data_IF_100631960599
#
_entry.id   IF_100631960599
#
_cell.length_a   1.000
_cell.length_b   1.000
_cell.length_c   1.000
_cell.angle_alpha   90.00
_cell.angle_beta   90.00
_cell.angle_gamma   90.00
#
_symmetry.space_group_name_H-M   'P 1'
#
loop_
_entity.id
_entity.type
_entity.pdbx_description
1 polymer ?
#
# COMPACT_ATOMS: atom_id res chain seq x y z
N UNK A 1 -6.41 -22.25 12.51
CA UNK A 1 -7.13 -21.34 13.25
C UNK A 1 -7.38 -19.98 12.93
N UNK A 2 -8.92 -19.64 12.46
CA UNK A 2 -9.13 -18.22 11.67
C UNK A 2 -8.70 -16.81 12.63
N UNK A 3 -8.14 -15.69 12.11
CA UNK A 3 -8.19 -15.26 12.84
C UNK A 3 -8.57 -13.20 12.17
N UNK A 4 -8.79 -11.94 12.77
CA UNK A 4 -8.90 -11.29 12.37
C UNK A 4 -7.72 -9.64 12.47
N UNK A 5 -6.69 -9.30 11.67
CA UNK A 5 -6.07 -8.32 12.31
C UNK A 5 -6.40 -7.31 10.95
N UNK A 6 -6.48 -6.26 12.91
CA UNK A 6 -6.83 -4.58 12.08
C UNK A 6 -5.70 -4.04 12.31
N UNK A 7 -5.25 -3.12 11.39
CA UNK A 7 -4.07 -2.04 11.46
C UNK A 7 -4.65 -0.86 11.21
N UNK A 8 -4.22 0.04 12.52
CA UNK A 8 -4.67 1.79 12.33
C UNK A 8 -3.22 2.35 11.96
N UNK A 9 -3.45 3.31 10.95
CA UNK A 9 -2.18 4.30 10.85
C UNK A 9 -1.83 4.63 11.71
N UNK A 10 -0.22 5.09 11.83
CA UNK A 10 0.39 6.04 13.13
C UNK A 10 1.03 6.82 12.09
N UNK A 11 1.20 6.37 10.51
CA UNK A 11 1.89 7.28 10.10
C UNK A 11 1.16 7.51 8.73
N UNK A 12 1.36 8.60 7.84
CA UNK A 12 0.50 8.89 6.35
C UNK A 12 0.93 7.67 5.23
N UNK A 13 0.15 6.80 5.10
CA UNK A 13 0.14 5.44 3.87
C UNK A 13 0.10 6.31 2.81
N UNK A 14 1.35 5.74 1.78
CA UNK A 14 1.78 6.25 0.52
C UNK A 14 1.18 4.70 -0.36
N UNK A 15 0.49 4.95 -1.21
CA UNK A 15 0.27 3.37 -2.20
C UNK A 15 1.04 4.05 -3.16
N UNK A 16 1.13 2.74 -3.98
CA UNK A 16 1.63 2.20 -5.42
C UNK A 16 1.80 0.81 -5.65
N UNK A 17 0.43 0.70 -6.25
CA UNK A 17 0.27 -0.34 -7.55
C UNK A 17 1.27 -0.09 -8.29
N UNK A 18 2.01 -1.42 -8.71
CA UNK A 18 2.68 -2.08 -9.90
C UNK A 18 2.37 -1.99 -10.84
N UNK A 19 0.80 -1.77 -11.46
CA UNK A 19 0.31 -1.80 -12.79
C UNK A 19 1.20 -1.53 -13.96
N UNK A 20 1.58 0.14 -13.30
CA UNK A 20 2.53 0.99 -14.22
C UNK A 20 3.32 0.52 -14.63
N UNK A 21 4.01 -0.96 -13.93
CA UNK A 21 5.16 -1.93 -14.40
C UNK A 21 4.65 -2.86 -15.46
N UNK A 22 3.48 -2.83 -15.84
CA UNK A 22 3.28 -3.89 -16.96
C UNK A 22 3.28 -2.91 -18.29
N UNK A 23 3.82 -3.41 -19.13
CA UNK A 23 3.63 -1.84 -20.71
C UNK A 23 2.51 -2.37 -21.52
N UNK A 24 1.55 -3.61 -20.94
CA UNK A 24 0.76 -3.79 -21.56
C UNK A 24 -0.67 -3.37 -21.12
N UNK A 25 -0.76 -2.67 -19.61
CA UNK A 25 -1.89 -1.93 -19.20
C UNK A 25 -2.35 -0.70 -19.66
N UNK A 26 -3.68 -0.83 -19.91
CA UNK A 26 -4.05 0.90 -20.32
C UNK A 26 -3.76 1.66 -19.73
N UNK A 27 -3.21 2.26 -18.41
CA UNK A 27 -2.93 3.19 -17.63
C UNK A 27 -1.21 2.97 -17.76
N UNK A 28 -0.71 2.39 -18.29
CA UNK A 28 0.96 2.37 -18.72
C UNK A 28 0.65 3.37 -20.16
N UNK A 29 -0.44 2.71 -20.84
CA UNK A 29 -0.03 2.94 -22.12
C UNK A 29 -0.59 4.73 -22.25
N UNK A 30 -1.59 4.94 -21.32
CA UNK A 30 -2.26 6.46 -21.16
C UNK A 30 -0.96 6.95 -20.62
N UNK A 31 -0.22 6.56 -19.41
CA UNK A 31 0.77 7.68 -18.69
C UNK A 31 2.21 7.51 -19.90
N UNK A 32 2.11 6.64 -20.60
CA UNK A 32 3.28 6.73 -21.69
C UNK A 32 2.84 7.75 -22.92
N UNK A 33 1.77 7.93 -23.50
CA UNK A 33 1.62 9.30 -24.42
C UNK A 33 1.76 10.00 -24.00
N UNK A 34 1.81 10.54 -22.88
CA UNK A 34 2.09 12.05 -22.26
C UNK A 34 3.80 11.89 -21.74
N UNK A 35 4.08 10.96 -21.26
CA UNK A 35 5.67 11.00 -20.99
C UNK A 35 6.55 10.98 -22.30
N UNK A 36 6.11 10.56 -23.16
CA UNK A 36 7.09 10.42 -24.43
C UNK A 36 7.27 12.14 -25.19
N UNK A 37 6.43 13.18 -24.51
CA UNK A 37 5.89 14.11 -25.21
C UNK A 37 7.66 15.01 -24.91
N UNK A 38 8.00 15.50 -26.15
CA UNK A 38 9.24 16.34 -25.99
C UNK A 38 8.51 17.81 -25.79
N UNK A 39 9.47 18.59 -24.85
CA UNK A 39 8.93 20.01 -24.47
C UNK A 39 7.95 20.05 -23.74
N UNK A 40 7.71 19.13 -22.61
CA UNK A 40 5.84 19.24 -21.83
C UNK A 40 5.93 20.18 -21.64
N UNK A 41 4.57 20.74 -21.61
CA UNK A 41 4.13 21.83 -20.74
C UNK A 41 3.58 21.35 -19.02
N UNK A 42 3.56 22.79 -18.67
CA UNK A 42 2.64 22.43 -17.28
C UNK A 42 1.28 21.76 -17.25
N UNK A 43 0.83 21.17 -18.34
CA UNK A 43 -0.62 20.83 -18.58
C UNK A 43 -0.23 18.96 -18.63
N UNK A 44 0.69 19.21 -19.19
CA UNK A 44 1.31 17.75 -19.38
C UNK A 44 2.38 17.32 -18.12
N UNK A 45 2.84 18.43 -16.77
CA UNK A 45 3.15 17.60 -16.04
C UNK A 45 1.89 17.54 -15.12
N UNK A 46 0.91 18.36 -14.88
CA UNK A 46 -0.17 18.18 -14.06
C UNK A 46 -0.73 16.45 -14.60
N UNK A 47 -1.39 16.37 -15.73
CA UNK A 47 -1.74 14.86 -16.31
C UNK A 47 -0.79 13.63 -16.45
N UNK A 48 0.44 13.89 -16.52
CA UNK A 48 1.47 13.01 -15.58
C UNK A 48 0.88 12.71 -14.60
N UNK A 49 1.40 14.12 -13.12
CA UNK A 49 0.59 13.63 -12.01
C UNK A 49 -0.39 12.74 -11.67
N UNK A 50 -1.31 13.49 -12.15
CA UNK A 50 -2.97 12.82 -12.14
C UNK A 50 -3.13 11.17 -12.84
N UNK A 51 -2.58 10.78 -13.78
CA UNK A 51 -2.59 9.33 -14.13
C UNK A 51 -1.52 8.48 -13.16
N UNK A 52 -0.22 9.17 -12.62
CA UNK A 52 0.51 8.38 -12.06
C UNK A 52 -0.34 8.38 -10.95
N UNK A 53 -0.99 9.18 -10.13
CA UNK A 53 -1.74 9.03 -8.86
C UNK A 53 -2.99 8.03 -9.21
N UNK A 54 -3.51 7.96 -10.52
CA UNK A 54 -4.60 7.02 -9.75
C UNK A 54 -3.65 5.38 -10.84
N UNK A 55 -2.54 5.04 -11.51
CA UNK A 55 -2.14 4.60 -11.72
C UNK A 55 -1.38 3.40 -10.26
N UNK A 56 -0.89 4.76 -9.23
CA UNK A 56 -0.78 4.38 -8.13
C UNK A 56 -1.74 3.85 -6.77
N UNK A 57 -2.77 3.77 -7.47
CA UNK A 57 -3.67 3.38 -6.17
C UNK A 57 -4.10 1.81 -6.18
N UNK A 58 -3.95 1.19 -4.98
CA UNK A 58 -5.00 -0.41 -5.06
C UNK A 58 -6.87 -0.23 -5.01
N UNK A 59 -6.93 -0.18 -6.12
CA UNK A 59 -8.58 0.77 -6.22
C UNK A 59 -9.77 -0.43 -6.27
N UNK A 60 -10.32 -0.65 -6.36
CA UNK A 60 -11.89 -1.49 -6.68
C UNK A 60 -12.88 -0.89 -7.01
N UNK A 61 -13.28 -1.28 -8.33
CA UNK A 61 -14.70 -0.23 -9.00
C UNK A 61 -16.07 0.20 -7.84
N UNK A 62 -16.23 -1.51 -6.78
CA UNK A 62 -17.15 -1.65 -6.18
C UNK A 62 -16.72 -0.93 -4.64
N UNK A 63 -15.48 -1.27 -3.96
CA UNK A 63 -15.71 -0.73 -3.02
C UNK A 63 -14.45 0.73 -2.74
N UNK A 64 -13.79 0.80 -3.94
CA UNK A 64 -12.87 2.08 -3.75
C UNK A 64 -11.64 1.39 -3.56
N UNK A 65 -10.83 2.40 -3.05
CA UNK A 65 -9.17 2.42 -2.36
C UNK A 65 -9.67 1.01 -1.35
N UNK A 66 -8.21 0.28 -1.48
CA UNK A 66 -8.27 -1.06 -0.83
C UNK A 66 -6.43 -1.62 -0.58
N UNK A 67 -6.32 -2.26 0.59
CA UNK A 67 -5.02 -3.27 0.82
C UNK A 67 -5.29 -3.91 0.06
N UNK A 68 -4.36 -4.68 -0.62
CA UNK A 68 -3.77 -6.64 -1.30
C UNK A 68 -3.87 -6.75 -0.26
N UNK A 69 -4.23 -8.23 0.24
CA UNK A 69 -3.94 -9.42 0.88
C UNK A 69 -1.69 -9.11 1.23
N UNK A 70 -1.40 -9.36 -0.11
CA UNK A 70 0.35 -9.40 -0.13
C UNK A 70 0.81 -8.44 0.80
N UNK A 71 0.20 -7.31 0.41
CA UNK A 71 0.76 -5.89 1.25
C UNK A 71 1.18 -6.51 2.94
N UNK A 72 -0.41 -6.69 3.35
CA UNK A 72 -0.20 -7.25 4.73
C UNK A 72 0.59 -8.14 5.16
N UNK A 73 0.89 -9.27 4.41
CA UNK A 73 1.63 -10.57 4.48
C UNK A 73 2.56 -10.58 4.70
N UNK A 74 2.88 -9.77 3.39
CA UNK A 74 4.70 -8.60 3.36
C UNK A 74 5.11 -7.96 4.22
N UNK A 75 4.49 -7.48 5.07
CA UNK A 75 4.54 -6.15 6.22
C UNK A 75 4.99 -7.19 7.13
N UNK A 76 4.11 -8.15 7.65
CA UNK A 76 4.80 -9.10 8.65
C UNK A 76 5.51 -10.28 8.02
N UNK A 77 5.88 -10.67 7.20
CA UNK A 77 6.88 -11.28 6.88
C UNK A 77 8.23 -10.63 6.97
N UNK A 78 8.50 -9.45 6.65
CA UNK A 78 9.34 -8.44 6.88
C UNK A 78 9.55 -8.03 8.27
N UNK A 79 8.32 -7.50 9.38
CA UNK A 79 8.69 -8.05 10.79
C UNK A 79 9.23 -9.01 11.24
N UNK A 80 8.64 -10.00 11.14
CA UNK A 80 9.42 -11.26 11.44
C UNK A 80 10.76 -11.54 11.21
N UNK A 81 10.96 -11.49 10.16
CA UNK A 81 12.41 -11.45 10.19
C UNK A 81 13.52 -10.47 10.90
N UNK A 82 13.17 -9.65 11.37
CA UNK A 82 13.93 -8.95 12.74
C UNK A 82 14.02 -9.93 13.55
N UNK A 83 13.42 -10.93 14.20
CA UNK A 83 13.67 -11.56 14.67
C UNK A 83 13.71 -13.27 14.33
N UNK A 84 14.46 -13.60 12.57
CA UNK A 84 14.49 -14.40 12.68
C UNK A 84 13.56 -15.37 12.38
N UNK A 85 12.46 -15.01 12.66
CA UNK A 85 10.98 -15.87 12.45
C UNK A 85 10.70 -15.62 10.95
N UNK A 86 11.14 -15.24 9.90
CA UNK A 86 10.53 -14.91 8.48
C UNK A 86 10.12 -16.43 7.94
N UNK A 87 10.76 -17.48 7.80
CA UNK A 87 10.51 -18.52 7.40
C UNK A 87 9.16 -19.07 7.89
N UNK A 88 8.71 -19.39 9.35
CA UNK A 88 7.04 -19.12 10.15
C UNK A 88 5.81 -18.76 9.48
N UNK A 89 6.52 -17.41 8.86
CA UNK A 89 4.95 -16.87 8.59
C UNK A 89 5.00 -17.00 7.53
N UNK A 90 6.09 -17.51 6.40
CA UNK A 90 5.52 -18.45 5.07
C UNK A 90 5.00 -19.87 4.94
N UNK A 91 5.52 -20.42 6.45
CA UNK A 91 4.61 -21.45 6.46
C UNK A 91 2.99 -21.58 7.10
N UNK A 92 3.01 -20.68 8.03
CA UNK A 92 1.82 -20.88 9.23
C UNK A 92 0.87 -19.60 9.28
N UNK A 93 0.91 -18.87 8.10
CA UNK A 93 0.52 -17.83 8.32
C UNK A 93 -0.20 -16.96 6.35
N UNK A 94 -1.18 -17.13 6.21
CA UNK A 94 -2.13 -16.90 5.18
C UNK A 94 -3.14 -16.08 5.32
N UNK A 95 -2.99 -14.73 4.77
CA UNK A 95 -3.88 -13.87 4.62
C UNK A 95 -5.02 -13.97 3.16
N UNK A 96 -6.55 -14.61 4.04
CA UNK A 96 -7.63 -15.25 3.42
C UNK A 96 -8.43 -14.01 2.48
N UNK A 97 -7.98 -12.54 2.81
CA UNK A 97 -8.92 -11.46 1.64
C UNK A 97 -8.46 -10.92 0.89
N UNK A 98 -8.22 -10.81 -0.06
CA UNK A 98 -7.59 -10.46 -1.58
C UNK A 98 -7.60 -8.83 -1.50
N UNK A 99 -9.13 -8.44 -1.51
CA UNK A 99 -9.61 -7.02 -0.92
C UNK A 99 -10.05 -6.55 0.25
N UNK A 100 -9.16 -5.55 1.08
CA UNK A 100 -9.34 -5.40 2.27
C UNK A 100 -9.76 -4.13 2.02
N UNK A 101 -10.81 -3.18 2.47
CA UNK A 101 -11.54 -1.83 2.13
C UNK A 101 -10.01 -0.81 3.33
N UNK A 102 -10.04 0.69 2.84
CA UNK A 102 -9.20 0.93 3.40
C UNK A 102 -10.26 1.94 4.28
N UNK A 103 -10.34 2.22 5.27
CA UNK A 103 -11.40 3.31 6.12
C UNK A 103 -10.77 4.84 6.37
N UNK A 104 -10.76 5.44 5.51
CA UNK A 104 -10.23 6.82 5.68
C UNK A 104 -11.62 8.02 5.38
N UNK A 105 -11.58 9.28 5.85
CA UNK A 105 -12.20 9.92 5.59
C UNK A 105 -12.12 11.03 4.11
N UNK A 106 -13.05 10.42 3.56
CA UNK A 106 -12.58 11.52 1.81
C UNK A 106 -13.27 10.90 0.89
N UNK A 107 -13.47 11.43 -0.58
CA UNK A 107 -13.20 10.48 -1.29
C UNK A 107 -13.23 9.30 -2.00
N UNK A 108 -14.22 8.29 -2.30
CA UNK A 108 -14.21 6.77 -2.64
C UNK A 108 -13.31 6.76 -4.04
N UNK A 109 -13.62 7.77 -5.14
CA UNK A 109 -13.38 7.86 -6.43
C UNK A 109 -11.95 7.75 -7.27
N UNK A 110 -11.54 8.26 -8.09
CA UNK A 110 -10.25 8.12 -8.29
C UNK A 110 -10.59 9.35 -8.75
N UNK A 111 -11.41 10.08 -9.81
CA UNK A 111 -11.33 11.85 -9.97
C UNK A 111 -11.39 12.23 -8.76
N UNK A 112 -12.33 12.07 -7.70
CA UNK A 112 -12.86 12.66 -5.81
C UNK A 112 -11.29 12.63 -5.51
N UNK A 113 -10.34 11.32 -5.46
CA UNK A 113 -8.79 11.79 -4.66
C UNK A 113 -8.21 12.04 -5.18
N UNK A 114 -8.19 12.66 -6.82
CA UNK A 114 -7.63 13.23 -7.43
C UNK A 114 -7.51 14.77 -7.09
N UNK A 115 -8.69 15.18 -7.38
CA UNK A 115 -9.92 16.55 -7.05
C UNK A 115 -9.31 17.17 -5.86
N UNK A 116 -9.26 16.31 -4.73
CA UNK A 116 -8.51 17.04 -2.89
C UNK A 116 -7.23 16.72 -3.07
N UNK A 117 -6.05 17.64 -3.05
CA UNK A 117 -4.67 17.87 -3.10
C UNK A 117 -4.69 17.17 -1.79
N UNK A 118 -5.25 16.96 -0.32
CA UNK A 118 -4.51 16.72 0.88
C UNK A 118 -4.53 14.72 0.68
N UNK A 119 -4.86 14.28 -0.68
CA UNK A 119 -4.55 12.70 -1.27
C UNK A 119 -3.58 12.92 -1.78
N UNK A 120 -2.77 13.86 -2.43
CA UNK A 120 -1.48 13.71 -3.26
C UNK A 120 -0.35 14.01 -2.54
N UNK A 121 0.71 12.74 -2.82
CA UNK A 121 2.12 13.55 -1.99
C UNK A 121 2.68 13.20 -3.47
N UNK A 122 3.55 14.71 -3.92
CA UNK A 122 4.26 15.27 -4.75
C UNK A 122 5.58 14.81 -4.15
N UNK A 123 6.54 14.32 -4.31
CA UNK A 123 7.86 14.32 -4.36
C UNK A 123 9.12 13.78 -5.53
N UNK A 124 10.41 14.58 -5.32
CA UNK A 124 11.41 14.36 -6.76
C UNK A 124 11.57 13.19 -5.85
N UNK A 125 12.13 12.40 -7.15
CA UNK A 125 12.72 10.80 -7.11
C UNK A 125 13.67 10.99 -7.90
N UNK A 126 15.10 10.53 -7.57
CA UNK A 126 15.76 10.17 -8.03
C UNK A 126 15.83 8.88 -9.61
N UNK A 127 15.94 9.03 -10.70
CA UNK A 127 15.98 7.82 -11.83
C UNK A 127 17.10 8.21 -12.66
N UNK A 128 18.12 7.23 -12.71
CA UNK A 128 19.42 7.44 -13.14
C UNK A 128 20.20 8.24 -12.34
N UNK A 129 20.28 9.81 -13.06
CA UNK A 129 21.41 10.52 -13.00
C UNK A 129 20.22 11.76 -12.78
N UNK A 130 19.15 11.29 -13.33
CA UNK A 130 18.04 12.62 -13.07
C UNK A 130 16.93 12.92 -12.09
N UNK A 131 16.51 14.09 -11.52
CA UNK A 131 15.75 13.94 -10.81
C UNK A 131 14.04 13.81 -11.81
N UNK A 132 12.79 13.53 -10.92
CA UNK A 132 11.75 13.54 -11.53
C UNK A 132 10.78 13.71 -10.50
N UNK A 133 9.82 14.64 -10.80
CA UNK A 133 8.62 14.85 -9.39
C UNK A 133 7.72 13.45 -10.05
N UNK A 134 7.61 12.89 -8.91
CA UNK A 134 5.99 11.60 -9.16
C UNK A 134 4.96 12.06 -8.00
N UNK A 135 3.97 11.68 -8.68
CA UNK A 135 2.60 12.05 -7.65
C UNK A 135 2.42 10.48 -6.89
N UNK A 136 1.94 10.11 -5.78
CA UNK A 136 1.49 9.31 -5.71
C UNK A 136 0.34 9.59 -4.18
N UNK A 137 -0.87 8.90 -4.45
CA UNK A 137 -1.66 8.52 -3.51
C UNK A 137 -1.64 8.34 -2.24
N UNK A 138 -2.12 9.69 -1.34
CA UNK A 138 -1.92 9.40 -0.01
C UNK A 138 -2.89 9.22 1.23
N UNK A 139 -2.70 8.84 2.01
CA UNK A 139 -4.10 8.56 3.14
C UNK A 139 -3.06 8.97 4.81
N UNK A 140 -3.82 10.10 5.03
CA UNK A 140 -2.94 10.00 6.21
C UNK A 140 -3.93 9.69 7.18
N UNK A 141 -4.81 9.15 7.72
CA UNK A 141 -5.70 8.70 8.98
C UNK A 141 -5.90 7.48 7.96
N UNK A 142 -5.83 6.63 8.36
CA UNK A 142 -6.56 5.08 8.04
C UNK A 142 -6.02 4.09 8.51
N UNK A 143 -7.50 2.89 8.66
CA UNK A 143 -7.69 1.52 9.11
C UNK A 143 -8.08 0.48 7.84
N UNK A 144 -7.17 -0.18 7.95
CA UNK A 144 -7.49 -1.88 7.44
C UNK A 144 -7.87 -2.67 8.41
N UNK A 145 -8.59 -3.87 7.90
CA UNK A 145 -8.56 -4.65 8.36
C UNK A 145 -9.05 -6.20 7.55
N UNK A 146 -8.43 -7.14 7.96
CA UNK A 146 -8.51 -8.50 6.86
C UNK A 146 -8.22 -9.26 7.90
N UNK A 147 -8.68 -10.78 7.16
CA UNK A 147 -8.51 -12.15 7.51
C UNK A 147 -7.48 -13.33 7.30
N UNK A 148 -7.50 -13.51 8.40
CA UNK A 148 -6.30 -14.93 7.86
C UNK A 148 -6.46 -16.05 8.34
N UNK A 149 -5.43 -16.63 8.08
CA UNK A 149 -5.67 -18.44 8.98
C UNK A 149 -3.86 -18.45 9.10
N UNK A 150 -4.27 -19.07 10.56
CA UNK A 150 -2.70 -18.89 11.32
C UNK A 150 -2.53 -20.72 11.74
N UNK A 151 -1.70 -21.24 11.36
CA UNK A 151 -1.02 -22.82 11.96
C UNK A 151 -0.16 -22.62 12.82
N UNK A 152 -1.31 -22.56 14.19
CA UNK A 152 -0.41 -22.88 15.25
C UNK A 152 0.37 -24.39 15.57
N UNK A 153 0.65 -25.32 14.71
CA UNK A 153 2.02 -26.12 14.81
C UNK A 153 3.04 -25.35 14.67
N UNK A 154 3.00 -24.06 13.99
CA UNK A 154 4.22 -23.34 13.29
C UNK A 154 4.58 -21.95 14.30
N UNK A 155 3.17 -21.43 14.48
CA UNK A 155 3.36 -19.80 15.36
C UNK A 155 2.15 -20.17 15.91
N UNK A 156 2.40 -19.41 17.05
CA UNK A 156 1.09 -19.19 17.98
C UNK A 156 0.76 -17.80 18.01
N UNK A 157 -0.52 -17.46 18.54
CA UNK A 157 -0.54 -15.82 18.19
C UNK A 157 -0.32 -14.82 18.74
N UNK A 158 0.48 -15.32 20.00
CA UNK A 158 1.24 -14.01 21.03
C UNK A 158 2.28 -13.60 20.05
N UNK A 159 2.92 -14.65 19.25
CA UNK A 159 4.13 -14.51 18.49
C UNK A 159 3.60 -13.54 16.93
N UNK A 160 2.61 -14.32 16.74
CA UNK A 160 1.94 -13.29 15.43
C UNK A 160 1.41 -11.91 15.85
N UNK A 161 1.28 -11.86 16.98
CA UNK A 161 1.14 -10.17 17.74
C UNK A 161 1.91 -9.04 18.28
N UNK A 162 3.34 -9.98 18.12
CA UNK A 162 4.59 -9.15 18.17
C UNK A 162 5.09 -9.29 17.38
N UNK A 163 4.91 -9.80 15.95
CA UNK A 163 5.50 -9.68 14.47
C UNK A 163 4.58 -8.54 14.27
N UNK A 164 3.67 -8.51 14.11
CA UNK A 164 2.49 -7.16 13.94
C UNK A 164 2.47 -5.96 14.87
N UNK A 165 3.28 -5.88 15.80
CA UNK A 165 3.96 -4.71 16.51
C UNK A 165 5.20 -4.66 15.68
N UNK A 166 5.77 -5.26 15.34
CA UNK A 166 7.64 -5.21 14.80
C UNK A 166 6.90 -4.85 13.20
N UNK A 167 6.14 -5.25 12.73
CA UNK A 167 5.84 -4.93 11.31
C UNK A 167 5.47 -3.26 10.93
N UNK A 168 4.72 -3.15 12.25
CA UNK A 168 3.49 -1.78 12.39
C UNK A 168 4.84 -0.34 12.70
N UNK A 169 5.78 -0.94 13.86
CA UNK A 169 7.07 0.09 14.10
C UNK A 169 7.98 -0.14 13.29
N UNK A 170 8.45 -0.97 12.51
CA UNK A 170 9.47 -0.70 11.80
C UNK A 170 9.78 -1.14 10.46
N UNK A 171 8.58 -1.71 10.18
CA UNK A 171 8.54 -2.22 8.61
C UNK A 171 7.38 -1.07 7.73
N UNK A 172 6.24 -0.79 8.45
CA UNK A 172 4.75 -0.32 7.51
C UNK A 172 4.35 -1.30 6.43
N UNK A 173 3.54 -0.23 5.63
CA UNK A 173 2.90 -0.58 4.69
C UNK A 173 3.08 0.43 3.70
N UNK A 174 3.16 -0.36 2.18
CA UNK A 174 2.97 0.72 1.11
C UNK A 174 4.51 1.33 0.65
N UNK A 175 4.40 2.39 -0.28
CA UNK A 175 5.94 2.93 -0.67
C UNK A 175 6.63 3.66 0.25
N UNK A 176 7.82 3.46 0.18
CA UNK A 176 8.16 5.07 0.99
C UNK A 176 9.03 4.02 2.18
N UNK A 177 8.59 2.89 2.76
CA UNK A 177 8.81 2.27 4.21
C UNK A 177 10.67 2.52 4.62
N UNK A 178 10.73 3.06 5.24
CA UNK A 178 9.80 2.84 7.07
C UNK A 178 9.40 4.09 6.95
N UNK A 179 9.29 5.28 6.36
CA UNK A 179 8.71 6.71 7.10
C UNK A 179 7.03 6.49 6.89
N UNK A 180 6.87 5.66 6.00
CA UNK A 180 5.41 6.41 5.49
C UNK A 180 4.53 4.84 6.09
N UNK A 181 3.59 4.78 5.99
CA UNK A 181 2.76 3.58 6.22
C UNK A 181 2.96 3.02 7.63
N UNK A 182 3.38 3.44 8.63
CA UNK A 182 3.29 2.78 9.88
C UNK A 182 1.88 3.10 10.34
N UNK A 183 1.74 1.87 11.46
CA UNK A 183 0.22 1.43 12.05
C UNK A 183 1.45 0.85 13.42
N UNK A 184 -0.33 0.74 14.27
CA UNK A 184 -0.85 -0.16 15.42
C UNK A 184 -1.28 -1.39 14.46
N UNK A 185 -1.17 -2.74 15.61
CA UNK A 185 -2.08 -3.81 14.85
C UNK A 185 -2.58 -4.56 15.99
N UNK A 186 -4.11 -4.79 16.04
CA UNK A 186 -4.91 -5.73 16.88
C UNK A 186 -5.42 -7.59 16.11
N UNK A 187 -4.77 -8.18 17.20
CA UNK A 187 -5.08 -9.49 16.38
C UNK A 187 -5.84 -10.29 17.34
N UNK A 188 -7.05 -10.45 16.55
CA UNK A 188 -7.91 -11.56 17.36
C UNK A 188 -8.52 -12.55 16.80
N UNK A 189 -8.69 -13.76 17.80
CA UNK A 189 -9.12 -14.84 17.01
C UNK A 189 -10.53 -14.85 16.34
N UNK A 190 -10.69 -15.33 15.31
CA UNK A 190 -12.11 -14.75 14.60
C UNK A 190 -13.23 -16.00 14.78
#
# INVERSE_FOLDING_TARGET
>A
MDFTITITGTATLLMHNSRLANPLDPATKALKSVTSKRGKTDENHEEIARLEHAGSLYFDDDIGPYIPADNIWRALFDGAKKSKRGPRIKEGVFITTDVNPLAYDGPRTIDGLWADENFRHIASVKVGTSRTMRCRPQFRNWRCRATGILDTEILDLAELREIADTAGSLIGLGDWRPRYGRFTATIEEA
#
